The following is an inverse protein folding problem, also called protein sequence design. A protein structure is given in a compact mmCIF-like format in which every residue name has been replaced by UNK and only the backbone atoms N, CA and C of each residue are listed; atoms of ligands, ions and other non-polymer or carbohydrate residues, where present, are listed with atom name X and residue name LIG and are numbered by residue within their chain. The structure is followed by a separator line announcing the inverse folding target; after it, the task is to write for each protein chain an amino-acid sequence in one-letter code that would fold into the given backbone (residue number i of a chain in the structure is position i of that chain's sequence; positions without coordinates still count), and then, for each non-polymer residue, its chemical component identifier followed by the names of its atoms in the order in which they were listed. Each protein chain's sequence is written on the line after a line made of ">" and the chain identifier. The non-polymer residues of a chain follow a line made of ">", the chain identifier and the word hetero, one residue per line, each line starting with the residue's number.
data_IF_210304496921
#
_entry.id   IF_210304496921
#
_cell.length_a   1.000
_cell.length_b   1.000
_cell.length_c   1.000
_cell.angle_alpha   90.00
_cell.angle_beta   90.00
_cell.angle_gamma   90.00
#
_symmetry.space_group_name_H-M   'P 1'
#
loop_
_entity.id
_entity.type
_entity.pdbx_description
1 polymer ?
#
# COMPACT_ATOMS: atom_id res chain seq x y z
N UNK A 1 -12.84 3.00 3.00
CA UNK A 1 -13.36 4.31 2.21
C UNK A 1 -12.01 4.78 0.79
N UNK A 2 -12.28 4.40 -0.20
CA UNK A 2 -10.99 4.79 -0.97
C UNK A 2 -11.56 6.21 -1.73
N UNK A 3 -10.58 6.85 -1.31
CA UNK A 3 -10.85 8.44 -1.69
C UNK A 3 -9.67 9.33 -2.28
N UNK A 4 -9.81 10.26 -3.22
CA UNK A 4 -8.85 10.78 -3.88
C UNK A 4 -9.38 12.42 -3.67
N UNK A 5 -8.89 13.09 -3.28
CA UNK A 5 -8.75 14.84 -3.13
C UNK A 5 -7.72 15.53 -3.67
N UNK A 6 -8.24 16.50 -4.60
CA UNK A 6 -7.16 17.66 -4.84
C UNK A 6 -6.05 18.06 -3.76
N UNK A 7 -5.03 17.72 -4.50
CA UNK A 7 -3.56 18.57 -3.91
C UNK A 7 -3.50 19.67 -2.94
N UNK A 8 -2.70 19.71 -2.08
CA UNK A 8 -2.23 20.87 -1.94
C UNK A 8 -1.44 22.11 -3.22
N UNK A 9 -1.95 23.27 -3.36
CA UNK A 9 -1.75 23.51 -4.53
C UNK A 9 -1.73 22.52 -6.19
N UNK A 10 -2.28 22.25 -6.90
CA UNK A 10 -2.65 21.79 -7.12
C UNK A 10 -2.06 22.26 -8.93
N UNK A 11 -1.87 23.19 -9.11
CA UNK A 11 -1.25 24.12 -10.32
C UNK A 11 0.45 23.88 -10.15
N UNK A 12 0.45 23.55 -8.99
CA UNK A 12 2.29 23.42 -8.58
C UNK A 12 2.74 22.24 -9.02
N UNK A 13 1.90 21.27 -7.69
CA UNK A 13 2.19 20.18 -7.43
C UNK A 13 1.33 18.62 -8.19
N UNK A 14 1.97 17.68 -7.98
CA UNK A 14 1.41 16.74 -9.36
C UNK A 14 -0.12 16.28 -8.57
N UNK A 15 -0.96 16.08 -9.14
CA UNK A 15 -2.46 15.44 -9.04
C UNK A 15 -2.32 14.47 -9.85
N UNK A 16 -2.98 13.46 -9.57
CA UNK A 16 -3.32 11.83 -10.00
C UNK A 16 -4.15 12.11 -11.51
N UNK A 17 -4.42 13.33 -11.75
CA UNK A 17 -4.44 13.62 -13.56
C UNK A 17 -3.64 14.26 -14.31
N UNK A 18 -2.22 14.68 -13.48
CA UNK A 18 -1.21 15.38 -14.17
C UNK A 18 -0.56 14.47 -15.58
N UNK A 19 -0.74 13.50 -15.90
CA UNK A 19 -0.53 12.13 -16.47
C UNK A 19 -1.62 11.18 -17.29
N UNK A 20 -1.26 11.07 -18.10
CA UNK A 20 -2.05 9.02 -18.53
C UNK A 20 -1.47 8.10 -17.72
N UNK A 21 0.06 8.28 -17.55
CA UNK A 21 0.41 6.72 -16.73
C UNK A 21 -0.73 7.36 -15.08
N UNK A 22 -0.15 8.38 -14.51
CA UNK A 22 -1.31 8.40 -13.26
C UNK A 22 -2.89 8.20 -13.24
N UNK A 23 -3.05 8.81 -14.42
CA UNK A 23 -4.80 8.25 -13.88
C UNK A 23 -5.05 6.74 -14.62
N UNK A 24 -4.40 6.24 -15.26
CA UNK A 24 -4.14 4.45 -14.76
C UNK A 24 -3.97 3.86 -13.82
N UNK A 25 -3.15 4.04 -13.06
CA UNK A 25 -2.69 3.93 -11.90
C UNK A 25 -3.69 3.49 -10.97
N UNK A 26 -4.22 5.30 -10.82
CA UNK A 26 -5.49 5.37 -10.08
C UNK A 26 -6.74 4.21 -10.60
N UNK A 27 -6.93 4.31 -11.67
CA UNK A 27 -7.80 2.95 -12.36
C UNK A 27 -7.04 1.71 -11.94
N UNK A 28 -6.07 1.06 -11.87
CA UNK A 28 -5.96 0.04 -11.49
C UNK A 28 -5.67 -0.23 -10.29
N UNK A 29 -5.45 0.86 -9.19
CA UNK A 29 -5.79 0.75 -7.70
C UNK A 29 -7.47 0.83 -7.41
N UNK A 30 -8.08 1.26 -8.23
CA UNK A 30 -9.93 1.90 -8.03
C UNK A 30 -10.27 -0.08 -8.43
N UNK A 31 -9.43 -0.65 -9.32
CA UNK A 31 -10.21 -2.19 -9.49
C UNK A 31 -9.82 -2.96 -8.68
N UNK A 32 -8.54 -2.67 -8.07
CA UNK A 32 -8.07 -3.61 -6.70
C UNK A 32 -8.80 -3.45 -5.62
N UNK A 33 -9.33 -2.38 -5.20
CA UNK A 33 -10.36 -2.19 -4.46
C UNK A 33 -11.66 -2.25 -4.73
N UNK A 34 -12.12 -2.83 -5.77
CA UNK A 34 -13.54 -2.97 -6.01
C UNK A 34 -13.59 -4.94 -6.19
N UNK A 35 -12.13 -5.31 -6.33
CA UNK A 35 -11.66 -6.92 -6.38
C UNK A 35 -12.01 -6.88 -4.95
N UNK A 36 -11.31 -6.38 -3.62
CA UNK A 36 -11.41 -6.58 -2.57
C UNK A 36 -12.54 -6.15 -1.78
N UNK A 37 -13.71 -5.84 -2.27
CA UNK A 37 -14.65 -5.54 -1.59
C UNK A 37 -14.95 -6.64 -0.67
N UNK A 38 -14.89 -7.88 -0.77
CA UNK A 38 -16.15 -8.85 -0.63
C UNK A 38 -14.93 -9.32 1.04
N UNK A 39 -14.16 -9.14 1.00
CA UNK A 39 -13.10 -9.13 2.35
C UNK A 39 -13.47 -7.94 2.93
N UNK A 40 -13.23 -6.58 2.44
CA UNK A 40 -13.40 -5.27 3.02
C UNK A 40 -14.94 -5.46 4.08
N UNK A 41 -16.11 -5.80 3.16
CA UNK A 41 -17.06 -5.79 3.83
C UNK A 41 -17.32 -6.50 5.03
N UNK A 42 -16.75 -7.94 5.14
CA UNK A 42 -16.65 -8.67 6.26
C UNK A 42 -15.29 -7.91 7.37
N UNK A 43 -14.38 -7.34 6.99
CA UNK A 43 -13.88 -6.40 8.06
C UNK A 43 -14.63 -5.09 8.23
N UNK A 44 -15.59 -4.63 8.05
CA UNK A 44 -16.48 -3.75 7.94
C UNK A 44 -17.99 -4.22 9.46
N UNK A 45 -18.04 -5.46 8.66
CA UNK A 45 -18.98 -5.98 9.82
C UNK A 45 -18.35 -6.53 10.89
N UNK A 46 -16.63 -6.44 11.78
CA UNK A 46 -16.38 -6.80 12.39
C UNK A 46 -15.89 -5.29 12.78
N UNK A 47 -16.03 -4.22 12.26
CA UNK A 47 -15.92 -2.99 12.80
C UNK A 47 -17.32 -2.34 13.45
N UNK A 48 -18.51 -2.55 13.02
CA UNK A 48 -20.14 -2.30 13.66
C UNK A 48 -19.96 -3.43 14.23
N UNK A 49 -19.92 -4.84 14.60
CA UNK A 49 -20.05 -5.94 15.92
C UNK A 49 -19.04 -5.75 16.64
N UNK A 50 -17.80 -5.85 16.87
CA UNK A 50 -16.98 -5.84 17.38
C UNK A 50 -16.35 -4.56 18.33
N UNK A 51 -16.75 -3.65 16.86
CA UNK A 51 -16.25 -2.28 17.60
C UNK A 51 -14.52 -1.94 16.87
N UNK A 52 -13.64 -3.24 16.59
CA UNK A 52 -12.30 -3.36 16.41
C UNK A 52 -12.35 -2.64 14.91
N UNK A 53 -11.21 -1.92 14.84
CA UNK A 53 -10.53 -0.70 13.60
C UNK A 53 -10.58 -1.53 12.45
N UNK A 54 -10.76 -0.78 11.29
CA UNK A 54 -10.43 -1.33 10.05
C UNK A 54 -9.48 -1.79 9.47
N UNK A 55 -7.84 -0.95 9.37
CA UNK A 55 -6.51 -0.78 9.74
C UNK A 55 -6.40 -1.12 11.47
N UNK A 56 -5.12 -2.07 11.54
CA UNK A 56 -5.28 -2.36 12.99
C UNK A 56 -3.32 -2.30 12.55
N UNK A 57 -2.91 -1.97 13.83
CA UNK A 57 -1.74 -1.57 14.43
C UNK A 57 -1.05 -3.74 14.27
N UNK A 58 -0.19 -3.62 14.15
CA UNK A 58 0.04 -5.15 14.54
C UNK A 58 0.10 -5.51 15.92
N UNK A 59 0.12 -4.44 17.16
CA UNK A 59 -0.08 -5.04 18.74
C UNK A 59 -1.71 -5.36 18.96
N UNK A 60 -2.17 -5.13 18.22
CA UNK A 60 -3.67 -5.34 17.94
C UNK A 60 -4.21 -6.61 17.69
N UNK A 61 -3.25 -8.05 17.16
CA UNK A 61 -3.30 -9.02 16.97
C UNK A 61 -2.10 -10.10 17.55
N UNK A 62 -1.02 -9.49 17.87
CA UNK A 62 0.14 -9.83 18.21
C UNK A 62 0.92 -9.09 19.94
N UNK A 63 -0.05 -9.06 20.44
CA UNK A 63 0.77 -7.92 22.14
C UNK A 63 1.37 -9.01 22.56
N UNK A 64 2.11 -10.52 21.88
CA UNK A 64 3.00 -10.81 22.99
C UNK A 64 4.27 -10.91 22.01
N UNK A 65 4.60 -10.59 21.23
CA UNK A 65 5.70 -10.16 20.04
C UNK A 65 5.92 -8.62 20.33
N UNK A 66 7.26 -8.22 20.63
CA UNK A 66 7.77 -7.12 21.28
C UNK A 66 8.16 -6.04 19.98
N UNK A 67 8.13 -7.03 18.73
CA UNK A 67 8.36 -5.91 17.72
C UNK A 67 6.89 -5.24 16.77
N UNK A 68 5.74 -5.90 17.58
CA UNK A 68 4.56 -6.02 17.19
C UNK A 68 3.98 -4.22 17.45
N UNK A 69 4.94 -3.16 18.45
CA UNK A 69 5.02 -2.29 19.38
C UNK A 69 6.55 -1.35 18.36
N UNK A 70 7.06 -1.74 18.62
CA UNK A 70 8.13 -1.00 18.01
C UNK A 70 7.55 0.87 17.04
N UNK A 71 7.89 1.30 16.73
CA UNK A 71 8.18 3.08 16.09
C UNK A 71 7.97 2.62 14.41
N UNK A 72 9.15 1.62 14.05
CA UNK A 72 8.94 1.61 12.75
C UNK A 72 7.33 0.76 12.64
N UNK A 73 6.85 -0.08 13.00
CA UNK A 73 5.78 -0.86 12.71
C UNK A 73 4.31 0.14 12.19
N UNK A 74 4.78 1.48 12.49
CA UNK A 74 3.53 2.64 11.97
C UNK A 74 3.89 3.04 10.72
N UNK A 75 5.11 2.11 9.93
CA UNK A 75 4.89 1.83 7.95
C UNK A 75 3.92 0.88 7.62
N UNK A 76 2.99 -0.13 8.30
CA UNK A 76 2.49 -0.89 7.88
C UNK A 76 1.30 -1.32 8.86
N UNK A 77 -0.13 -1.78 8.49
CA UNK A 77 -1.06 -2.47 8.86
C UNK A 77 -1.71 -3.53 8.33
N UNK A 78 -2.42 -4.38 9.31
CA UNK A 78 -3.61 -5.36 9.02
C UNK A 78 -4.64 -4.48 8.95
N UNK A 79 -4.97 -4.86 7.27
CA UNK A 79 -6.55 -5.07 7.22
C UNK A 79 -7.75 -6.28 7.31
N UNK A 80 -8.39 -5.32 8.88
CA UNK A 80 -8.84 -6.67 9.34
C UNK A 80 -7.55 -8.12 9.96
N UNK A 81 -8.11 -9.08 9.43
CA UNK A 81 -6.76 -9.85 10.62
C UNK A 81 -5.42 -10.21 9.42
N UNK A 82 -6.10 -10.70 8.28
CA UNK A 82 -5.95 -11.41 7.37
C UNK A 82 -4.71 -11.15 6.27
N UNK A 83 -4.74 -9.60 5.90
CA UNK A 83 -4.22 -8.58 5.47
C UNK A 83 -3.16 -7.84 5.50
N UNK A 84 -1.62 -7.91 5.36
CA UNK A 84 -0.80 -7.20 5.93
C UNK A 84 -0.54 -6.23 4.30
N UNK A 85 -0.54 -4.85 4.97
CA UNK A 85 -0.26 -3.37 3.84
C UNK A 85 0.77 -3.13 4.23
N UNK A 86 1.96 -2.64 3.82
CA UNK A 86 3.68 -1.96 3.75
C UNK A 86 3.40 -0.85 2.74
N UNK A 87 2.99 0.24 3.13
CA UNK A 87 2.72 1.33 1.95
C UNK A 87 4.26 2.09 2.06
N UNK A 88 4.56 2.09 0.55
CA UNK A 88 6.18 2.75 -0.08
C UNK A 88 5.89 4.33 -0.21
N UNK A 89 6.68 4.73 0.81
CA UNK A 89 6.60 6.50 0.89
C UNK A 89 8.21 6.68 0.59
N UNK A 90 9.54 6.28 0.95
CA UNK A 90 10.73 6.81 -0.03
C UNK A 90 10.63 6.54 -1.47
N UNK A 91 11.37 7.26 -2.24
CA UNK A 91 11.42 7.05 -3.46
C UNK A 91 12.11 6.03 -4.82
N UNK A 92 11.78 5.24 -5.46
CA UNK A 92 12.38 4.66 -6.23
C UNK A 92 14.07 4.65 -6.41
N UNK A 93 14.81 5.77 -6.38
CA UNK A 93 15.83 6.38 -6.44
C UNK A 93 16.74 6.17 -5.26
N UNK A 94 15.72 5.93 -3.39
CA UNK A 94 16.74 5.69 -2.78
C UNK A 94 16.36 4.05 -2.14
N UNK A 95 14.99 3.77 -2.69
CA UNK A 95 15.00 2.32 -2.80
C UNK A 95 15.62 0.91 -3.61
N UNK A 96 15.54 1.61 -4.77
CA UNK A 96 16.19 0.55 -5.81
C UNK A 96 15.22 -0.37 -6.38
N UNK A 97 13.32 0.29 -5.70
CA UNK A 97 12.63 -0.19 -6.33
C UNK A 97 12.49 -1.64 -5.59
N UNK A 98 12.68 -1.54 -4.25
CA UNK A 98 12.01 -2.54 -3.59
C UNK A 98 11.75 -2.10 -1.84
N UNK A 99 11.53 -2.94 -1.00
CA UNK A 99 10.54 -2.94 -0.18
C UNK A 99 11.02 -3.46 1.01
N UNK A 100 11.67 -3.24 2.41
CA UNK A 100 11.77 -4.11 3.98
C UNK A 100 10.22 -3.89 4.57
N UNK A 101 9.62 -4.77 4.87
CA UNK A 101 8.89 -4.73 6.27
C UNK A 101 8.85 -5.34 7.07
N UNK A 102 8.16 -6.19 8.10
CA UNK A 102 8.23 -7.06 9.14
C UNK A 102 7.05 -8.14 8.38
N UNK A 103 7.30 -9.11 8.72
CA UNK A 103 6.34 -10.08 8.83
C UNK A 103 6.08 -10.80 10.31
N UNK A 104 4.75 -10.37 10.99
CA UNK A 104 4.35 -11.04 12.47
C UNK A 104 4.55 -12.47 12.54
N UNK A 105 4.76 -13.32 13.62
CA UNK A 105 4.87 -14.27 13.49
C UNK A 105 3.06 -15.38 13.65
N UNK A 106 3.23 -15.45 12.01
CA UNK A 106 2.07 -16.49 11.44
C UNK A 106 3.34 -16.99 10.21
N UNK A 107 2.63 -17.27 9.48
CA UNK A 107 2.78 -17.85 7.55
C UNK A 107 1.89 -17.11 6.90
N UNK A 108 3.04 -16.41 5.99
CA UNK A 108 2.32 -15.61 5.02
C UNK A 108 2.28 -15.53 3.93
N UNK A 109 1.91 -15.11 2.76
CA UNK A 109 2.02 -15.04 1.32
C UNK A 109 1.95 -14.25 0.82
N UNK A 110 2.93 -13.78 0.21
CA UNK A 110 2.64 -12.20 -1.09
C UNK A 110 1.94 -12.20 -1.77
N UNK A 111 0.91 -10.98 -2.05
CA UNK A 111 -0.54 -11.26 -2.80
C UNK A 111 0.16 -11.62 -4.27
N UNK A 112 1.27 -10.83 -5.00
CA UNK A 112 1.65 -10.64 -6.02
C UNK A 112 1.81 -11.68 -6.94
N UNK A 113 3.02 -12.69 -6.88
CA UNK A 113 3.49 -13.74 -7.58
C UNK A 113 3.07 -15.04 -6.53
N UNK A 114 2.62 -15.13 -4.98
CA UNK A 114 2.02 -16.01 -4.31
C UNK A 114 3.28 -17.20 -3.35
N UNK A 115 4.71 -15.97 -3.89
CA UNK A 115 5.68 -16.70 -2.64
C UNK A 115 5.46 -16.41 -1.13
N UNK A 116 5.47 -17.97 -0.46
CA UNK A 116 4.95 -18.47 1.04
C UNK A 116 6.30 -17.71 1.85
N UNK A 117 6.01 -17.34 2.83
CA UNK A 117 6.74 -16.73 3.99
C UNK A 117 6.40 -17.46 5.02
N UNK A 118 6.65 -19.05 5.25
CA UNK A 118 6.42 -19.24 6.72
C UNK A 118 7.19 -19.49 7.55
N UNK A 119 6.84 -19.14 9.03
CA UNK A 119 7.27 -19.13 10.18
C UNK A 119 8.02 -17.92 10.18
N UNK A 120 6.99 -16.69 10.27
CA UNK A 120 7.11 -15.52 10.80
C UNK A 120 7.95 -15.03 11.86
N UNK A 121 7.69 -13.45 11.80
CA UNK A 121 8.17 -12.98 12.83
C UNK A 121 9.84 -12.50 12.66
N UNK A 122 10.11 -11.73 11.22
CA UNK A 122 11.40 -11.24 10.52
C UNK A 122 10.87 -10.09 9.63
N UNK A 123 12.27 -9.21 9.16
CA UNK A 123 12.19 -8.05 8.32
C UNK A 123 12.58 -9.08 6.90
N UNK A 124 11.19 -9.15 5.92
CA UNK A 124 11.48 -9.25 4.53
C UNK A 124 12.02 -8.23 3.14
N UNK A 125 12.87 -8.39 2.19
CA UNK A 125 12.97 -6.99 1.46
C UNK A 125 12.40 -7.83 0.06
N UNK A 126 11.29 -7.51 -0.01
CA UNK A 126 10.45 -7.49 -1.61
C UNK A 126 10.35 -6.37 -2.83
N UNK A 127 10.21 -7.16 -3.91
CA UNK A 127 10.03 -6.19 -5.03
C UNK A 127 8.85 -5.24 -4.73
N UNK A 128 8.96 -4.07 -4.64
CA UNK A 128 8.13 -2.78 -4.76
C UNK A 128 8.49 -1.82 -5.51
N UNK A 129 8.31 -1.86 -7.45
CA UNK A 129 8.54 -0.74 -8.30
C UNK A 129 6.90 0.10 -8.12
N UNK A 130 7.56 1.22 -9.01
CA UNK A 130 6.19 2.62 -8.63
C UNK A 130 4.82 1.71 -9.13
N UNK A 131 4.01 2.07 -8.69
CA UNK A 131 2.70 1.39 -9.01
C UNK A 131 2.15 -0.07 -8.22
N UNK A 132 3.19 -0.49 -7.46
CA UNK A 132 2.72 -1.39 -6.31
C UNK A 132 2.77 -1.45 -5.22
N UNK A 133 2.64 -1.62 -4.10
CA UNK A 133 3.08 -2.11 -2.61
C UNK A 133 3.03 -3.41 -1.92
N UNK A 134 3.81 -3.34 -0.87
CA UNK A 134 3.91 -5.01 -0.56
C UNK A 134 2.11 -4.98 0.19
N UNK A 135 1.77 -6.26 -0.19
CA UNK A 135 0.59 -6.90 0.75
C UNK A 135 1.02 -7.64 0.32
N UNK A 136 0.38 -8.77 1.47
CA UNK A 136 0.38 -10.03 2.01
C UNK A 136 -0.74 -10.14 2.29
N UNK A 137 -1.07 -11.62 2.39
CA UNK A 137 -2.30 -12.52 3.22
C UNK A 137 -1.81 -13.68 4.09
N UNK A 138 -2.57 -14.00 4.84
CA UNK A 138 -2.03 -15.09 6.11
C UNK A 138 -2.44 -16.36 5.12
N UNK A 139 -1.30 -17.24 5.40
CA UNK A 139 -1.23 -18.67 4.78
C UNK A 139 -2.72 -19.23 4.76
N UNK A 140 -3.52 -19.36 6.16
CA UNK A 140 -4.22 -20.02 6.68
C UNK A 140 -5.36 -19.19 6.88
N UNK A 141 -5.91 -18.27 6.06
CA UNK A 141 -7.02 -17.56 6.03
C UNK A 141 -7.90 -18.32 5.45
N UNK A 142 -9.13 -18.14 5.92
CA UNK A 142 -10.51 -18.60 5.35
C UNK A 142 -10.77 -17.90 3.78
N UNK A 143 -9.99 -16.48 3.70
CA UNK A 143 -9.77 -15.87 2.05
C UNK A 143 -8.85 -16.53 1.32
N UNK A 144 -7.66 -17.18 1.66
CA UNK A 144 -6.70 -17.59 1.21
C UNK A 144 -7.20 -17.65 -0.47
N UNK A 145 -8.00 -18.57 -0.73
CA UNK A 145 -8.88 -18.94 -2.53
C UNK A 145 -9.02 -17.41 -2.92
N UNK A 146 -9.55 -17.05 -1.81
CA UNK A 146 -10.36 -15.24 -2.80
C UNK A 146 -8.97 -14.49 -2.41
N UNK A 147 -8.23 -14.60 -2.17
CA UNK A 147 -6.88 -13.65 -2.50
C UNK A 147 -6.28 -14.12 -3.54
N UNK A 148 -5.67 -15.20 -3.38
CA UNK A 148 -5.22 -15.89 -5.41
C UNK A 148 -6.48 -15.63 -6.27
N UNK A 149 -7.70 -15.54 -6.05
CA UNK A 149 -8.43 -14.72 -7.20
C UNK A 149 -8.33 -13.52 -7.27
N UNK A 150 -8.03 -12.61 -5.97
CA UNK A 150 -7.74 -11.16 -6.43
C UNK A 150 -6.34 -10.70 -7.14
N UNK A 151 -5.51 -11.49 -7.11
CA UNK A 151 -4.16 -11.59 -7.46
C UNK A 151 -4.01 -11.81 -9.00
N UNK A 152 -4.47 -13.01 -9.51
CA UNK A 152 -5.19 -13.51 -10.56
C UNK A 152 -5.92 -12.40 -11.60
N UNK A 153 -6.90 -11.34 -11.32
CA UNK A 153 -7.86 -10.70 -11.70
C UNK A 153 -6.88 -9.17 -11.53
N UNK A 154 -6.19 -9.15 -11.05
CA UNK A 154 -5.71 -7.95 -10.38
C UNK A 154 -4.50 -7.25 -11.86
N UNK A 155 -5.18 -5.77 -12.58
CA UNK A 155 -4.51 -5.94 -13.76
C UNK A 155 -3.02 -5.71 -13.87
N UNK A 156 -1.95 -5.95 -14.99
CA UNK A 156 -0.76 -5.74 -14.75
C UNK A 156 -0.41 -4.47 -14.28
N UNK A 157 1.12 -3.97 -14.00
CA UNK A 157 1.91 -2.82 -13.12
C UNK A 157 1.92 -2.63 -15.18
N UNK A 158 1.53 -1.28 -15.14
CA UNK A 158 2.09 -0.34 -16.15
C UNK A 158 3.22 0.14 -16.93
N UNK A 159 3.92 -0.29 -18.06
CA UNK A 159 5.64 0.63 -17.74
C UNK A 159 5.54 1.89 -18.09
N UNK A 160 6.91 1.84 -16.95
CA UNK A 160 6.61 3.19 -16.71
C UNK A 160 7.27 4.43 -17.79
N UNK A 161 7.51 3.72 -18.85
CA UNK A 161 7.84 4.31 -20.29
C UNK A 161 7.19 5.16 -20.77
N UNK A 162 5.66 5.12 -20.33
CA UNK A 162 4.71 5.99 -20.58
C UNK A 162 4.52 7.08 -19.84
N UNK A 163 4.90 8.05 -19.29
CA UNK A 163 5.40 8.89 -18.00
C UNK A 163 5.82 9.85 -19.23
N UNK A 164 4.63 11.12 -19.44
CA UNK A 164 4.34 12.52 -20.06
C UNK A 164 5.74 13.01 -19.07
N UNK A 165 6.53 14.14 -19.70
CA UNK A 165 7.27 15.10 -19.05
C UNK A 165 6.91 15.95 -18.14
N UNK A 166 7.64 15.91 -17.20
CA UNK A 166 6.85 16.55 -16.00
C UNK A 166 7.20 18.43 -15.82
N UNK A 167 5.96 19.21 -16.16
CA UNK A 167 5.78 20.20 -16.92
C UNK A 167 6.81 20.85 -15.86
N UNK A 168 7.97 22.01 -16.63
CA UNK A 168 8.62 22.41 -15.84
C UNK A 168 8.44 23.77 -15.58
N UNK A 169 7.52 24.12 -14.62
CA UNK A 169 7.30 24.94 -14.18
C UNK A 169 8.78 26.30 -13.95
N UNK A 170 9.39 27.29 -14.11
CA UNK A 170 10.77 28.02 -13.45
C UNK A 170 11.12 28.85 -12.64
N UNK A 171 10.02 28.14 -11.50
CA UNK A 171 9.89 28.97 -10.01
C UNK A 171 11.12 28.36 -9.60
N UNK A 172 12.21 28.81 -9.29
CA UNK A 172 13.58 28.75 -8.09
C UNK A 172 13.00 28.19 -6.85
N UNK A 173 13.42 27.09 -6.61
CA UNK A 173 13.10 26.60 -5.22
C UNK A 173 14.58 26.71 -4.17
N UNK A 174 14.24 27.65 -4.17
CA UNK A 174 15.43 28.24 -2.75
C UNK A 174 14.69 27.67 -1.48
N UNK A 175 15.51 26.36 -1.08
CA UNK A 175 15.90 25.88 0.47
C UNK A 175 14.41 25.70 1.14
N UNK A 176 13.63 25.04 1.54
CA UNK A 176 13.22 24.72 2.86
C UNK A 176 12.60 23.12 2.92
N UNK A 177 13.12 22.62 3.94
CA UNK A 177 12.63 20.99 4.15
C UNK A 177 11.36 20.88 3.79
N UNK A 178 11.07 19.65 3.37
CA UNK A 178 9.87 19.63 2.46
C UNK A 178 8.43 18.49 3.25
N UNK A 179 8.72 18.65 4.47
CA UNK A 179 7.74 17.48 5.17
C UNK A 179 6.20 18.02 4.89
N UNK A 180 5.63 17.71 4.17
CA UNK A 180 4.37 17.57 3.60
C UNK A 180 4.07 16.37 2.96
N UNK A 181 2.58 15.75 3.57
CA UNK A 181 2.22 14.31 3.53
C UNK A 181 0.76 14.79 2.33
N UNK A 182 0.77 14.00 1.46
CA UNK A 182 -0.65 13.68 1.00
C UNK A 182 -0.91 12.64 1.14
N UNK A 183 -2.17 13.07 2.27
CA UNK A 183 -3.04 11.97 2.94
C UNK A 183 -3.67 11.18 2.26
N UNK A 184 -3.58 10.19 1.16
CA UNK A 184 -4.62 9.69 0.52
C UNK A 184 -4.99 8.31 1.74
N UNK A 185 -5.81 8.77 2.13
CA UNK A 185 -6.87 8.05 3.37
C UNK A 185 -6.96 6.88 2.81
N UNK A 186 -7.01 5.53 3.68
CA UNK A 186 -7.10 4.13 3.10
C UNK A 186 -7.39 3.21 1.46
N UNK A 187 -6.60 2.01 2.06
CA UNK A 187 -6.84 1.28 0.61
C UNK A 187 -5.65 1.44 -1.00
N UNK A 188 -4.18 1.31 -0.95
CA UNK A 188 -3.43 0.72 -1.98
C UNK A 188 -3.68 2.47 -2.96
N UNK A 189 -2.91 3.14 -2.41
CA UNK A 189 -2.75 3.88 -3.24
C UNK A 189 -0.96 3.96 -2.72
N UNK A 190 0.13 3.72 -3.22
CA UNK A 190 1.74 3.84 -2.42
C UNK A 190 2.00 4.65 -4.06
N UNK A 191 2.66 5.66 -2.79
CA UNK A 191 3.71 6.99 -3.85
C UNK A 191 2.72 7.66 -5.02
N UNK A 192 2.44 8.69 -5.36
CA UNK A 192 2.90 9.90 -6.08
C UNK A 192 4.17 10.66 -6.18
N UNK A 193 4.54 11.41 -7.20
CA UNK A 193 5.86 11.25 -7.87
C UNK A 193 6.36 13.06 -7.43
N UNK A 194 7.39 13.10 -7.09
CA UNK A 194 8.44 14.03 -6.63
C UNK A 194 9.91 13.95 -7.45
N UNK A 195 10.62 14.91 -7.66
CA UNK A 195 11.97 14.33 -8.10
C UNK A 195 13.17 14.77 -6.96
#
# INVERSE_FOLDING_TARGET
>A
MMRSHEGNRPDENWQYYSSVHSMKMLGRATEIYILMRNYTQSVLEEVYTLGYPAQRPLFFHYDNDPLSFDDSMKYQYLLGKDVLVAPVYLPSSETGDRWTLYLPPDDWVYLWDGTAYDDGGEYVTVDAPLGTIPVFYRKDSTYAQFFQNVAANTPAILPTTTMDPVPTSTASIASMPVEFVLLVTFFLVGKIWTP
#
